data_IF_871642782614
#
_entry.id   IF_871642782614
#
_cell.length_a   1.000
_cell.length_b   1.000
_cell.length_c   1.000
_cell.angle_alpha   90.00
_cell.angle_beta   90.00
_cell.angle_gamma   90.00
#
_symmetry.space_group_name_H-M   'P 1'
#
loop_
_entity.id
_entity.type
_entity.pdbx_description
1 polymer ?
#
# COMPACT_ATOMS: atom_id res chain seq x y z
N UNK A 1 -17.69 -6.09 13.47
CA UNK A 1 -18.74 -6.53 12.78
C UNK A 1 -18.29 -7.31 11.69
N UNK A 2 -18.55 -9.01 11.56
CA UNK A 2 -17.40 -9.88 11.22
C UNK A 2 -18.39 -10.64 9.68
N UNK A 3 -18.23 -9.88 8.84
CA UNK A 3 -18.73 -10.42 7.56
C UNK A 3 -18.76 -11.89 7.29
N UNK A 4 -19.90 -12.70 7.70
CA UNK A 4 -19.15 -14.11 6.89
C UNK A 4 -20.04 -14.28 5.80
N UNK A 5 -19.58 -13.98 4.83
CA UNK A 5 -19.99 -14.22 3.51
C UNK A 5 -20.45 -16.14 3.08
N UNK A 6 -21.61 -16.59 3.13
CA UNK A 6 -22.26 -17.85 2.64
C UNK A 6 -22.29 -17.70 1.42
N UNK A 7 -21.59 -18.29 0.19
CA UNK A 7 -21.98 -18.20 -0.93
C UNK A 7 -21.54 -19.51 -1.86
N UNK A 8 -22.57 -19.78 -2.64
CA UNK A 8 -22.56 -20.97 -3.00
C UNK A 8 -21.25 -21.85 -3.44
N UNK A 9 -20.53 -23.07 -3.06
CA UNK A 9 -19.28 -23.12 -2.61
C UNK A 9 -18.54 -23.54 -4.60
N UNK A 10 -19.45 -23.58 -5.92
CA UNK A 10 -18.95 -23.38 -6.80
C UNK A 10 -18.14 -22.33 -6.79
N UNK A 11 -18.52 -21.17 -7.03
CA UNK A 11 -17.96 -19.75 -6.77
C UNK A 11 -16.81 -19.61 -6.12
N UNK A 12 -16.76 -20.10 -4.91
CA UNK A 12 -15.63 -19.74 -3.89
C UNK A 12 -14.42 -20.35 -4.38
N UNK A 13 -14.46 -21.65 -5.46
CA UNK A 13 -13.14 -22.30 -5.47
C UNK A 13 -12.69 -21.95 -6.80
N UNK A 14 -13.34 -20.79 -7.51
CA UNK A 14 -12.69 -20.15 -8.77
C UNK A 14 -11.83 -19.25 -8.09
N UNK A 15 -12.60 -18.26 -7.00
CA UNK A 15 -11.53 -17.47 -6.37
C UNK A 15 -10.61 -17.89 -5.59
N UNK A 16 -10.43 -18.84 -5.21
CA UNK A 16 -8.95 -19.61 -4.69
C UNK A 16 -7.98 -20.08 -5.80
N UNK A 17 -8.26 -19.92 -6.88
CA UNK A 17 -7.70 -20.50 -8.17
C UNK A 17 -7.29 -18.61 -9.01
N UNK A 18 -7.79 -18.04 -8.62
CA UNK A 18 -7.82 -16.82 -8.95
C UNK A 18 -6.96 -15.67 -8.42
N UNK A 19 -7.54 -15.83 -7.03
CA UNK A 19 -6.47 -14.78 -6.05
C UNK A 19 -5.09 -15.10 -6.02
N UNK A 20 -4.70 -16.02 -5.81
CA UNK A 20 -3.06 -16.36 -5.86
C UNK A 20 -2.50 -15.88 -7.17
N UNK A 21 -2.78 -15.90 -8.43
CA UNK A 21 -2.16 -14.92 -9.61
C UNK A 21 -2.77 -13.23 -9.64
N UNK A 22 -3.77 -12.86 -9.10
CA UNK A 22 -3.79 -11.29 -9.25
C UNK A 22 -4.37 -11.30 -7.94
N UNK A 23 -3.81 -10.86 -6.61
CA UNK A 23 -4.38 -10.66 -5.60
C UNK A 23 -4.79 -9.34 -5.49
N UNK A 24 -3.85 -8.47 -5.95
CA UNK A 24 -4.33 -6.82 -6.28
C UNK A 24 -5.21 -6.38 -6.84
N UNK A 25 -5.72 -7.00 -8.05
CA UNK A 25 -7.03 -6.54 -8.74
C UNK A 25 -8.24 -7.68 -8.38
N UNK A 26 -7.81 -7.99 -7.94
CA UNK A 26 -9.46 -9.04 -6.88
C UNK A 26 -9.53 -8.38 -5.39
N UNK A 27 -8.72 -7.69 -4.64
CA UNK A 27 -8.86 -6.87 -3.78
C UNK A 27 -9.61 -5.39 -4.32
N UNK A 28 -9.33 -4.87 -4.87
CA UNK A 28 -9.61 -3.50 -6.08
C UNK A 28 -10.71 -3.68 -6.12
N UNK A 29 -11.39 -4.68 -6.80
CA UNK A 29 -12.37 -4.51 -7.05
C UNK A 29 -13.66 -4.91 -6.02
N UNK A 30 -13.05 -6.11 -5.36
CA UNK A 30 -13.87 -6.90 -3.84
C UNK A 30 -13.97 -4.89 -3.43
N UNK A 31 -13.08 -4.51 -3.20
CA UNK A 31 -13.07 -3.56 -2.41
C UNK A 31 -14.16 -1.91 -2.69
N UNK A 32 -14.15 -2.17 -3.82
CA UNK A 32 -14.99 -1.18 -4.85
C UNK A 32 -16.13 -1.66 -4.65
N UNK A 33 -16.55 -3.03 -4.96
CA UNK A 33 -18.03 -3.57 -4.61
C UNK A 33 -18.61 -3.22 -3.19
N UNK A 34 -17.98 -3.74 -2.21
CA UNK A 34 -18.12 -3.51 -0.76
C UNK A 34 -18.22 -1.95 -0.51
N UNK A 35 -17.65 -1.08 -1.10
CA UNK A 35 -18.07 0.36 -1.22
C UNK A 35 -19.33 0.62 -1.47
N UNK A 36 -19.72 0.61 -3.00
CA UNK A 36 -20.82 0.49 -3.49
C UNK A 36 -22.17 0.23 -3.02
N UNK A 37 -21.67 -1.09 -2.12
CA UNK A 37 -22.87 -1.73 -1.69
C UNK A 37 -23.03 -1.10 -0.20
N UNK A 38 -22.45 -0.14 0.81
CA UNK A 38 -22.22 0.18 2.00
C UNK A 38 -22.55 1.48 1.47
N UNK A 39 -22.52 2.18 0.56
CA UNK A 39 -23.29 3.59 -0.01
C UNK A 39 -24.34 3.38 -0.24
N UNK A 40 -24.70 2.44 -0.96
CA UNK A 40 -26.63 2.42 -1.18
C UNK A 40 -27.27 2.17 0.03
N UNK A 41 -26.54 1.95 1.15
CA UNK A 41 -27.47 1.79 2.44
C UNK A 41 -27.15 3.47 3.64
N UNK A 42 -26.67 4.01 2.81
CA UNK A 42 -26.40 5.17 3.73
C UNK A 42 -25.37 5.29 4.57
N UNK A 43 -24.51 3.99 4.74
CA UNK A 43 -23.52 4.35 5.68
C UNK A 43 -22.60 5.45 5.30
N UNK A 44 -21.93 5.39 6.26
CA UNK A 44 -20.64 6.33 6.56
C UNK A 44 -19.11 5.59 6.93
N UNK A 45 -19.36 4.38 6.81
CA UNK A 45 -18.25 3.56 7.30
C UNK A 45 -17.81 3.47 5.51
N UNK A 46 -16.48 3.38 5.85
CA UNK A 46 -15.32 2.81 4.87
C UNK A 46 -15.07 1.19 4.93
N UNK A 47 -15.68 0.21 4.55
CA UNK A 47 -14.72 -0.48 4.73
C UNK A 47 -13.98 -1.34 3.86
N UNK A 48 -12.93 -2.25 4.13
CA UNK A 48 -11.67 -2.06 3.69
C UNK A 48 -11.75 -4.29 3.70
N UNK A 49 -11.66 -4.69 2.69
CA UNK A 49 -11.31 -6.05 3.18
C UNK A 49 -9.76 -6.60 3.50
N UNK A 50 -9.72 -7.64 4.65
CA UNK A 50 -8.20 -7.60 5.01
C UNK A 50 -8.89 -9.46 5.18
N UNK A 51 -7.60 -10.03 4.72
CA UNK A 51 -7.56 -11.69 4.23
C UNK A 51 -6.65 -12.43 5.27
N UNK A 52 -7.32 -13.24 5.75
CA UNK A 52 -6.52 -13.84 7.01
C UNK A 52 -6.08 -15.46 7.18
N UNK A 53 -5.57 -16.48 7.63
CA UNK A 53 -6.00 -17.76 7.12
C UNK A 53 -4.86 -18.10 5.97
N UNK A 54 -4.22 -17.46 5.95
CA UNK A 54 -3.18 -18.13 4.29
C UNK A 54 -2.77 -19.18 4.24
N UNK A 55 -3.08 -20.38 4.50
CA UNK A 55 -2.65 -21.82 3.88
C UNK A 55 -0.60 -21.55 4.05
N UNK A 56 -0.08 -22.81 4.25
CA UNK A 56 1.22 -23.07 4.45
C UNK A 56 1.86 -21.94 3.67
N UNK A 57 1.70 -22.51 2.69
CA UNK A 57 2.16 -22.45 1.11
C UNK A 57 2.76 -20.48 0.97
N UNK A 58 1.92 -19.90 1.59
CA UNK A 58 2.40 -18.27 1.69
C UNK A 58 3.16 -18.53 2.30
N UNK A 59 3.64 -19.04 3.71
CA UNK A 59 4.22 -18.81 4.71
C UNK A 59 5.89 -18.78 4.25
N UNK A 60 6.52 -17.72 4.66
CA UNK A 60 7.93 -17.43 4.71
C UNK A 60 8.67 -16.75 5.74
N UNK A 61 9.56 -17.12 5.68
CA UNK A 61 10.70 -16.48 6.87
C UNK A 61 11.20 -15.13 6.23
N UNK A 62 11.07 -14.62 7.64
CA UNK A 62 11.23 -12.92 7.39
C UNK A 62 12.81 -12.42 6.61
N UNK A 63 13.77 -13.86 7.16
CA UNK A 63 15.40 -13.57 7.23
C UNK A 63 15.71 -14.36 5.10
N UNK A 64 14.64 -14.67 5.14
CA UNK A 64 14.94 -15.42 3.83
C UNK A 64 14.18 -14.66 2.42
N UNK A 65 13.81 -13.06 2.64
CA UNK A 65 13.05 -12.24 1.99
C UNK A 65 14.32 -11.66 1.18
N UNK A 66 13.70 -11.83 -0.38
CA UNK A 66 14.39 -11.32 -1.40
C UNK A 66 13.67 -10.48 -1.92
N UNK A 67 14.55 -9.67 -2.99
CA UNK A 67 13.80 -8.32 -4.12
C UNK A 67 13.22 -9.14 -5.68
N UNK A 68 13.44 -10.20 -5.49
CA UNK A 68 12.47 -11.63 -6.40
C UNK A 68 11.33 -11.60 -5.81
N UNK A 69 11.14 -11.56 -4.36
CA UNK A 69 10.15 -11.60 -4.24
C UNK A 69 9.03 -10.72 -3.95
N UNK A 70 9.11 -9.30 -4.71
CA UNK A 70 8.86 -8.10 -4.82
C UNK A 70 6.93 -7.87 -5.37
N UNK A 71 6.60 -7.78 -5.23
CA UNK A 71 4.72 -7.90 -5.63
C UNK A 71 3.98 -9.21 -5.03
N UNK A 72 4.41 -10.08 -4.01
CA UNK A 72 4.12 -11.21 -3.85
C UNK A 72 3.41 -10.83 -2.59
N UNK A 73 1.97 -11.13 -2.16
CA UNK A 73 1.48 -11.24 -0.84
C UNK A 73 2.18 -12.52 -0.25
N UNK A 74 2.46 -12.54 0.81
CA UNK A 74 3.22 -13.38 1.87
C UNK A 74 3.23 -13.16 3.22
N UNK A 75 3.13 -14.41 4.15
CA UNK A 75 2.52 -14.76 5.51
C UNK A 75 3.84 -14.95 6.28
N UNK A 76 4.04 -13.86 7.25
CA UNK A 76 5.42 -14.31 8.09
C UNK A 76 5.39 -13.86 9.79
N UNK A 77 5.38 -15.00 10.39
CA UNK A 77 5.78 -14.93 12.09
C UNK A 77 6.62 -13.95 12.11
N UNK A 78 6.50 -13.06 13.31
CA UNK A 78 6.90 -12.19 13.77
C UNK A 78 6.81 -11.63 14.72
N UNK A 79 7.96 -10.89 15.55
CA UNK A 79 8.04 -9.98 16.52
C UNK A 79 8.26 -8.78 16.53
N UNK A 80 7.04 -7.71 16.75
CA UNK A 80 7.48 -6.25 16.84
C UNK A 80 8.15 -5.59 17.89
N UNK A 81 9.27 -5.18 17.13
CA UNK A 81 11.00 -4.49 17.84
C UNK A 81 10.66 -3.07 17.97
N UNK A 82 9.88 -2.08 16.95
CA UNK A 82 9.66 -0.77 17.39
C UNK A 82 8.48 -0.74 16.51
N UNK A 83 8.14 0.79 16.96
CA UNK A 83 6.59 1.62 16.47
C UNK A 83 7.00 3.08 16.66
N UNK A 84 7.34 3.17 15.34
CA UNK A 84 7.61 5.20 15.26
C UNK A 84 5.52 4.83 15.52
N UNK A 85 5.69 7.26 15.40
CA UNK A 85 5.07 7.65 15.64
C UNK A 85 3.20 7.56 14.57
N UNK A 86 2.43 7.76 14.98
CA UNK A 86 1.51 7.65 13.69
C UNK A 86 1.63 8.77 12.77
N UNK A 87 1.23 8.98 11.39
CA UNK A 87 1.42 9.72 10.35
C UNK A 87 0.56 9.82 9.55
N UNK A 88 -0.31 10.71 9.08
CA UNK A 88 -1.24 10.82 7.72
C UNK A 88 -0.63 10.77 6.26
N UNK A 89 -0.46 9.84 5.59
CA UNK A 89 0.05 9.95 4.58
C UNK A 89 -0.99 10.27 2.99
N UNK A 90 -0.89 11.39 2.24
CA UNK A 90 -1.57 11.90 1.30
C UNK A 90 -1.28 10.59 0.00
N UNK A 91 -2.66 9.67 0.30
CA UNK A 91 -3.00 8.58 -0.67
C UNK A 91 -3.03 8.89 -1.61
N UNK A 92 -4.37 10.14 -2.22
CA UNK A 92 -4.88 10.82 -3.33
C UNK A 92 -4.95 12.00 -3.02
N UNK A 93 -4.04 12.82 -4.07
CA UNK A 93 -4.78 14.30 -4.60
C UNK A 93 -5.55 14.97 -5.35
N UNK A 94 -6.23 15.74 -5.19
CA UNK A 94 -7.63 16.59 -6.39
C UNK A 94 -6.91 17.55 -6.40
N UNK A 95 -6.71 17.90 -8.26
CA UNK A 95 -6.64 18.91 -8.40
C UNK A 95 -7.57 19.03 -9.48
N UNK A 96 -7.62 20.46 -9.97
CA UNK A 96 -8.78 21.69 -10.66
C UNK A 96 -7.85 22.26 -11.87
N UNK A 97 -8.41 22.42 -12.99
CA UNK A 97 -7.96 23.17 -13.95
C UNK A 97 -8.84 24.24 -13.93
N UNK A 98 -7.94 25.50 -14.07
CA UNK A 98 -8.69 27.02 -13.49
C UNK A 98 -9.37 27.64 -14.85
N UNK A 99 -9.15 27.26 -16.25
CA UNK A 99 -9.42 27.19 -17.22
C UNK A 99 -10.82 26.78 -17.68
N UNK A 100 -10.73 25.10 -17.51
CA UNK A 100 -12.01 24.14 -17.96
C UNK A 100 -12.96 24.19 -16.84
N UNK A 101 -12.02 23.98 -15.79
CA UNK A 101 -13.11 23.27 -14.11
C UNK A 101 -12.93 21.91 -14.29
N UNK A 102 -12.22 21.27 -15.13
CA UNK A 102 -11.85 20.05 -14.66
C UNK A 102 -11.83 19.67 -13.50
N UNK A 103 -11.99 18.55 -13.17
CA UNK A 103 -11.33 18.00 -11.87
C UNK A 103 -10.93 16.37 -11.78
N UNK A 104 -9.78 16.54 -11.42
CA UNK A 104 -8.93 14.93 -11.08
C UNK A 104 -8.02 14.47 -10.23
N UNK A 105 -7.83 13.48 -9.87
CA UNK A 105 -7.17 12.68 -8.58
C UNK A 105 -6.34 11.83 -8.91
N UNK A 106 -4.95 12.16 -8.74
CA UNK A 106 -3.81 11.33 -8.55
C UNK A 106 -3.66 10.36 -7.43
N UNK A 107 -3.26 9.21 -7.78
CA UNK A 107 -2.74 8.35 -7.08
C UNK A 107 -1.36 8.25 -6.34
N UNK A 108 -1.28 8.95 -4.77
CA UNK A 108 0.34 8.91 -4.89
C UNK A 108 0.62 7.76 -4.02
N UNK A 109 1.90 7.75 -4.06
CA UNK A 109 2.59 6.24 -3.79
C UNK A 109 3.50 6.68 -1.74
N UNK A 110 3.50 5.73 -1.14
CA UNK A 110 4.14 5.60 0.22
C UNK A 110 5.47 6.01 -0.13
N UNK A 111 5.94 7.12 0.83
CA UNK A 111 7.12 7.31 0.97
C UNK A 111 7.75 7.40 -0.66
N UNK A 112 7.30 8.52 -1.43
CA UNK A 112 7.93 8.93 -2.53
C UNK A 112 7.55 10.67 -2.96
N UNK A 113 8.41 11.44 -3.66
CA UNK A 113 8.04 12.55 -4.27
C UNK A 113 6.58 12.08 -4.59
N UNK A 114 5.96 13.31 -4.02
CA UNK A 114 4.45 13.25 -4.51
C UNK A 114 4.16 13.59 -6.04
N UNK A 115 3.45 12.65 -7.10
CA UNK A 115 3.28 12.98 -8.20
C UNK A 115 2.41 14.06 -8.45
N UNK A 116 2.72 15.01 -9.01
CA UNK A 116 2.01 16.54 -8.90
C UNK A 116 1.36 16.42 -11.03
N UNK A 117 0.48 16.96 -10.79
CA UNK A 117 -0.20 17.04 -11.95
C UNK A 117 0.38 18.50 -12.59
N UNK A 118 0.90 18.29 -14.03
CA UNK A 118 1.60 19.55 -14.53
C UNK A 118 0.57 20.25 -15.82
N UNK A 119 -0.27 19.82 -16.11
CA UNK A 119 -1.00 19.67 -17.39
C UNK A 119 -3.09 19.56 -16.97
N UNK A 120 -3.71 20.20 -17.68
CA UNK A 120 -4.78 19.63 -17.38
C UNK A 120 -5.00 18.81 -19.12
N UNK A 121 -5.70 17.90 -19.27
CA UNK A 121 -5.66 16.47 -20.16
C UNK A 121 -6.57 17.22 -21.31
N UNK A 122 -7.48 17.22 -20.75
CA UNK A 122 -8.81 18.23 -21.68
C UNK A 122 -8.19 19.35 -22.49
N UNK A 123 -7.51 20.38 -21.91
CA UNK A 123 -6.84 21.44 -22.34
C UNK A 123 -5.81 21.39 -23.04
N UNK A 124 -5.30 20.36 -23.16
CA UNK A 124 -3.92 20.22 -23.76
C UNK A 124 -4.41 19.81 -25.02
N UNK A 125 -5.01 18.67 -25.12
CA UNK A 125 -5.34 18.59 -26.48
C UNK A 125 -5.84 19.75 -27.51
N UNK A 126 -7.10 20.37 -27.30
CA UNK A 126 -7.03 21.81 -28.09
C UNK A 126 -6.59 22.65 -28.08
N UNK A 127 -5.33 22.64 -26.59
CA UNK A 127 -3.76 23.54 -27.05
C UNK A 127 -3.02 23.33 -28.05
N UNK A 128 -2.94 21.96 -28.32
CA UNK A 128 -1.76 21.19 -29.26
C UNK A 128 -2.26 20.97 -30.37
N UNK A 129 -3.68 20.82 -30.60
CA UNK A 129 -4.01 21.00 -32.02
C UNK A 129 -4.14 22.16 -32.73
N UNK A 130 -4.12 23.12 -31.66
CA UNK A 130 -3.87 24.76 -32.33
C UNK A 130 -2.17 25.11 -32.39
N UNK A 131 -1.70 24.14 -31.69
CA UNK A 131 -0.22 24.87 -32.00
C UNK A 131 0.16 24.08 -33.11
N UNK A 132 -0.32 23.08 -33.56
CA UNK A 132 0.24 22.61 -35.15
C UNK A 132 -0.31 22.86 -35.64
N UNK A 133 -1.86 23.46 -35.72
CA UNK A 133 -2.04 24.77 -37.08
C UNK A 133 -1.27 25.71 -37.05
N UNK A 134 -0.95 26.10 -36.36
CA UNK A 134 -0.65 27.98 -36.08
C UNK A 134 1.01 27.61 -36.09
N UNK A 135 1.37 26.66 -36.42
CA UNK A 135 3.12 26.34 -36.54
C UNK A 135 3.93 26.99 -34.94
N UNK A 136 2.78 26.80 -33.69
CA UNK A 136 3.86 26.89 -32.65
C UNK A 136 3.26 28.30 -32.25
N UNK A 137 2.25 29.00 -33.10
CA UNK A 137 1.99 30.27 -32.75
C UNK A 137 0.32 30.17 -31.94
N UNK A 138 -0.26 29.25 -30.99
CA UNK A 138 -1.33 29.02 -30.53
C UNK A 138 -1.61 30.41 -29.74
N UNK A 139 -2.83 30.61 -29.75
CA UNK A 139 -3.36 31.93 -29.39
C UNK A 139 -3.84 31.75 -27.80
N UNK A 140 -4.70 30.65 -27.93
CA UNK A 140 -4.93 29.58 -26.30
C UNK A 140 -3.68 29.60 -25.63
N UNK A 141 -3.94 29.88 -24.42
CA UNK A 141 -3.02 29.47 -23.07
C UNK A 141 -2.34 28.51 -22.74
N UNK A 142 -1.42 28.11 -22.67
CA UNK A 142 -1.00 26.27 -21.85
C UNK A 142 -1.44 25.78 -21.03
N UNK A 143 -1.85 24.75 -21.30
CA UNK A 143 -2.92 24.08 -19.90
C UNK A 143 -2.25 23.72 -18.59
N UNK A 144 -1.56 24.59 -18.29
CA UNK A 144 -0.52 24.46 -16.96
C UNK A 144 -1.45 25.15 -15.71
N UNK A 145 -2.32 26.17 -15.93
CA UNK A 145 -3.56 26.70 -14.82
C UNK A 145 -4.18 25.89 -14.08
N UNK A 146 -3.49 25.16 -13.46
CA UNK A 146 -4.53 24.37 -12.57
C UNK A 146 -3.80 24.00 -10.94
N UNK A 147 -4.66 23.76 -10.28
CA UNK A 147 -4.68 23.88 -8.49
C UNK A 147 -4.88 23.02 -7.72
N UNK A 148 -4.33 22.40 -6.29
CA UNK A 148 -4.65 21.36 -5.96
C UNK A 148 -5.97 22.11 -5.12
N UNK A 149 -7.09 21.19 -4.78
CA UNK A 149 -8.40 21.23 -3.89
C UNK A 149 -7.48 20.41 -2.77
N UNK A 150 -6.88 21.28 -1.55
CA UNK A 150 -6.86 21.24 -0.62
C UNK A 150 -7.65 19.98 -0.25
N UNK A 151 -8.64 20.22 0.34
CA UNK A 151 -9.81 19.77 1.25
C UNK A 151 -10.21 18.55 0.01
N UNK A 152 -9.71 18.12 -1.10
CA UNK A 152 -10.46 17.36 -1.82
C UNK A 152 -9.13 16.14 -1.85
N UNK A 153 -8.29 16.11 -1.32
CA UNK A 153 -7.47 15.24 -0.88
C UNK A 153 -7.79 14.14 0.16
N UNK A 154 -7.34 12.81 -0.14
CA UNK A 154 -7.51 12.12 1.00
C UNK A 154 -6.07 11.39 1.41
N UNK A 155 -6.59 11.39 2.82
CA UNK A 155 -4.82 11.05 3.29
C UNK A 155 -5.48 9.14 4.22
N UNK A 156 -4.44 9.10 4.66
CA UNK A 156 -4.98 7.30 5.20
C UNK A 156 -4.30 7.40 6.25
N UNK A 157 -4.49 7.17 7.38
CA UNK A 157 -3.67 7.44 8.62
C UNK A 157 -2.23 5.97 8.35
N UNK A 158 -1.23 6.11 8.63
CA UNK A 158 -0.19 5.07 8.94
C UNK A 158 0.87 5.37 10.03
N UNK A 159 1.32 3.82 10.28
CA UNK A 159 2.52 3.97 11.03
C UNK A 159 3.20 2.74 10.43
N UNK A 160 4.76 3.41 11.00
CA UNK A 160 6.09 2.36 10.44
C UNK A 160 6.66 1.61 12.09
N UNK A 161 6.35 0.32 11.44
CA UNK A 161 6.94 -0.96 12.72
C UNK A 161 7.89 -1.47 12.01
N UNK A 162 9.14 -1.95 12.67
CA UNK A 162 9.74 -2.87 12.82
C UNK A 162 9.92 -4.03 13.21
N UNK A 163 9.87 -5.19 12.53
CA UNK A 163 9.64 -6.29 12.66
C UNK A 163 10.74 -7.53 12.74
N UNK A 164 10.85 -8.31 13.49
CA UNK A 164 11.93 -9.65 13.39
C UNK A 164 11.61 -10.56 13.65
N UNK A 165 11.80 -12.12 13.70
CA UNK A 165 10.91 -13.22 13.71
C UNK A 165 11.97 -13.92 15.25
N UNK A 166 11.19 -14.93 15.99
CA UNK A 166 11.95 -16.14 16.89
C UNK A 166 13.08 -16.24 16.60
N UNK A 167 13.15 -17.23 15.00
CA UNK A 167 14.69 -18.04 14.48
C UNK A 167 14.99 -17.08 14.07
N UNK A 168 15.27 -15.89 14.04
CA UNK A 168 16.55 -14.37 13.94
C UNK A 168 16.92 -14.30 15.24
N UNK A 169 15.82 -14.09 16.07
CA UNK A 169 16.41 -13.96 17.50
C UNK A 169 17.19 -14.90 18.26
N UNK A 170 16.70 -16.43 18.34
CA UNK A 170 17.33 -17.28 18.26
C UNK A 170 18.82 -17.40 17.81
N UNK A 171 19.21 -16.83 16.57
CA UNK A 171 20.03 -17.04 15.59
C UNK A 171 21.09 -16.12 16.52
N UNK A 172 20.95 -14.78 16.40
CA UNK A 172 21.46 -14.10 16.84
C UNK A 172 22.25 -13.75 18.42
N UNK A 173 21.07 -14.43 19.58
CA UNK A 173 21.62 -15.18 20.87
C UNK A 173 22.56 -15.80 20.92
N UNK A 174 23.20 -16.94 19.68
CA UNK A 174 24.09 -17.75 19.47
C UNK A 174 25.06 -17.04 18.09
N UNK A 175 25.15 -16.16 17.77
CA UNK A 175 26.31 -15.87 17.38
C UNK A 175 27.34 -15.01 17.92
N UNK A 176 28.31 -15.87 18.30
CA UNK A 176 29.50 -15.00 18.52
C UNK A 176 30.55 -13.97 18.51
N UNK A 177 29.81 -14.08 16.76
CA UNK A 177 30.43 -12.75 15.88
C UNK A 177 29.65 -11.25 16.28
N UNK A 178 28.71 -10.72 17.30
CA UNK A 178 28.06 -10.18 17.65
C UNK A 178 27.07 -9.53 16.38
N UNK A 179 27.03 -9.85 15.51
CA UNK A 179 26.47 -9.07 14.52
C UNK A 179 24.69 -8.33 14.85
N UNK A 180 25.00 -7.50 14.02
CA UNK A 180 23.20 -6.73 14.07
C UNK A 180 22.60 -7.47 14.21
N UNK A 181 21.36 -7.50 14.88
CA UNK A 181 19.78 -8.41 14.90
C UNK A 181 19.41 -7.42 13.52
N UNK A 182 19.37 -8.26 12.17
CA UNK A 182 18.24 -7.34 10.96
C UNK A 182 16.84 -7.35 11.46
N UNK A 183 16.01 -6.11 11.10
CA UNK A 183 15.15 -6.15 11.27
C UNK A 183 14.65 -5.30 10.15
N UNK A 184 13.07 -5.76 9.92
CA UNK A 184 12.49 -5.59 8.51
C UNK A 184 11.66 -4.10 8.78
N UNK A 185 11.59 -3.24 7.68
CA UNK A 185 10.69 -2.07 8.01
C UNK A 185 9.15 -2.74 6.96
N UNK A 186 7.99 -2.20 8.07
CA UNK A 186 6.77 -2.76 7.43
C UNK A 186 6.57 -1.55 7.80
N UNK A 187 4.95 -1.41 6.97
CA UNK A 187 4.00 0.12 7.64
C UNK A 187 2.51 -0.88 7.69
N UNK A 188 1.98 -0.49 8.31
CA UNK A 188 0.51 -0.45 8.78
C UNK A 188 -0.22 0.84 8.70
N UNK A 189 -1.34 0.11 7.97
CA UNK A 189 -2.38 1.50 7.81
C UNK A 189 -4.14 1.72 8.66
N UNK A 190 -4.75 2.60 8.59
CA UNK A 190 -5.96 2.39 9.08
C UNK A 190 -6.31 2.21 10.71
N UNK A 191 -7.03 1.03 10.84
CA UNK A 191 -7.77 0.09 11.92
C UNK A 191 -6.24 -0.12 12.94
N UNK A 192 -5.09 -0.52 12.10
CA UNK A 192 -4.16 -1.40 13.09
C UNK A 192 -3.00 -0.37 13.88
N UNK A 193 -3.20 1.11 13.16
CA UNK A 193 -2.54 2.63 13.72
C UNK A 193 -2.94 2.58 14.99
N UNK A 194 -1.83 2.52 15.66
CA UNK A 194 -2.02 2.67 17.09
C UNK A 194 -2.22 1.07 18.16
N UNK A 195 -2.58 0.33 17.44
CA UNK A 195 -3.50 -0.83 18.04
C UNK A 195 -2.01 -2.10 18.59
N UNK A 196 -0.94 -1.84 18.11
CA UNK A 196 -0.07 -2.90 18.37
C UNK A 196 0.94 -2.47 19.50
N UNK A 197 1.32 -3.33 20.17
CA UNK A 197 2.33 -3.25 21.19
C UNK A 197 3.69 -3.71 20.61
N UNK A 198 5.09 -3.37 21.51
CA UNK A 198 6.49 -3.81 21.50
C UNK A 198 6.18 -5.29 21.98
N UNK A 199 7.35 -6.21 21.21
CA UNK A 199 7.06 -7.68 21.83
C UNK A 199 5.99 -8.51 21.58
N UNK A 200 4.86 -7.58 21.11
CA UNK A 200 3.75 -8.59 20.40
C UNK A 200 4.57 -9.75 19.60
N UNK A 201 3.45 -11.17 19.45
CA UNK A 201 3.99 -11.68 18.72
C UNK A 201 2.67 -11.84 17.63
N UNK A 202 2.84 -11.91 16.29
CA UNK A 202 1.42 -11.18 15.49
C UNK A 202 2.23 -12.52 14.22
N UNK A 203 1.14 -12.65 13.61
CA UNK A 203 1.39 -13.29 11.91
C UNK A 203 1.32 -11.92 11.06
N UNK A 204 2.29 -11.43 10.34
CA UNK A 204 1.73 -10.66 9.51
C UNK A 204 1.48 -10.67 7.76
N UNK A 205 0.15 -10.89 7.10
CA UNK A 205 0.33 -11.13 6.12
C UNK A 205 0.52 -9.83 4.91
N UNK A 206 1.52 -9.68 4.47
CA UNK A 206 2.23 -8.79 3.68
C UNK A 206 2.55 -8.40 2.15
N UNK A 207 2.29 -7.51 1.34
CA UNK A 207 3.00 -7.24 0.03
C UNK A 207 4.45 -7.18 0.19
N UNK A 208 5.51 -7.61 -0.16
CA UNK A 208 6.89 -7.47 -0.47
C UNK A 208 6.81 -6.15 -1.50
N UNK A 209 6.99 -4.86 -0.82
CA UNK A 209 7.65 -3.70 -1.50
C UNK A 209 8.76 -3.24 -1.57
N UNK A 210 9.50 -2.48 -3.04
CA UNK A 210 10.44 -1.94 -2.69
C UNK A 210 10.31 -0.45 -2.54
N UNK A 211 11.10 0.25 -1.42
CA UNK A 211 11.03 1.89 -1.42
C UNK A 211 12.31 2.70 -1.93
N UNK A 212 12.33 3.80 -1.49
CA UNK A 212 13.59 4.67 -1.97
C UNK A 212 14.22 4.08 0.12
N UNK A 213 15.89 4.65 -0.10
CA UNK A 213 16.74 4.66 0.73
C UNK A 213 15.74 5.99 1.91
N UNK A 214 15.82 6.05 3.57
CA UNK A 214 15.71 7.21 4.19
C UNK A 214 16.93 8.82 3.26
N UNK A 215 15.69 9.62 3.42
CA UNK A 215 16.36 10.91 3.33
C UNK A 215 16.86 10.74 1.22
N UNK A 216 16.73 10.02 0.46
CA UNK A 216 17.11 10.32 -0.74
C UNK A 216 16.13 9.60 -1.83
N UNK A 217 15.67 10.24 -2.94
CA UNK A 217 14.60 10.14 -3.69
C UNK A 217 15.10 9.24 -4.74
N UNK A 218 14.21 8.62 -5.53
CA UNK A 218 14.84 8.20 -6.69
C UNK A 218 15.25 8.30 -7.74
N UNK A 219 15.20 10.08 -8.24
CA UNK A 219 16.10 10.59 -9.45
C UNK A 219 17.92 10.54 -8.69
N UNK A 220 17.87 10.22 -7.70
CA UNK A 220 19.32 10.94 -6.97
C UNK A 220 20.42 9.27 -6.78
N UNK A 221 19.15 8.51 -6.45
CA UNK A 221 19.60 7.08 -6.16
C UNK A 221 18.91 5.60 -6.65
N UNK A 222 19.82 4.93 -7.13
CA UNK A 222 18.92 3.17 -7.74
C UNK A 222 18.89 2.30 -6.62
N UNK A 223 19.29 2.52 -5.20
CA UNK A 223 19.13 1.65 -4.15
C UNK A 223 17.92 1.87 -3.80
N UNK A 224 17.56 0.65 -3.53
CA UNK A 224 16.11 0.11 -2.70
C UNK A 224 16.05 -0.43 -1.39
N UNK A 225 15.44 -0.37 -0.54
CA UNK A 225 14.91 -0.96 0.71
C UNK A 225 13.66 -1.88 0.67
N UNK A 226 13.82 -2.85 1.14
CA UNK A 226 12.48 -3.89 1.69
C UNK A 226 11.85 -3.15 2.17
N UNK A 227 10.58 -3.11 1.92
CA UNK A 227 9.51 -2.79 2.76
C UNK A 227 8.16 -3.31 2.63
N UNK A 228 7.80 -4.04 3.84
CA UNK A 228 6.33 -5.00 4.12
C UNK A 228 5.18 -3.90 4.32
N UNK A 229 4.48 -3.87 3.21
CA UNK A 229 2.96 -3.43 3.38
C UNK A 229 1.82 -4.31 4.15
N UNK A 230 2.11 -4.14 5.37
CA UNK A 230 0.66 -5.00 6.09
C UNK A 230 -0.50 -4.80 5.11
N UNK A 231 -0.56 -5.85 4.74
CA UNK A 231 -2.17 -6.20 4.35
C UNK A 231 -3.21 -6.44 5.31
N UNK A 232 -3.49 -7.39 6.79
CA UNK A 232 -3.45 -8.32 7.59
C UNK A 232 -2.54 -8.80 8.85
N UNK A 233 -3.01 -8.57 10.04
CA UNK A 233 -2.69 -9.38 10.74
C UNK A 233 -3.35 -9.84 11.78
N UNK A 234 -3.02 -10.91 12.53
CA UNK A 234 -3.77 -12.15 12.82
C UNK A 234 -2.70 -12.54 14.56
N UNK A 235 -3.63 -12.43 15.71
CA UNK A 235 -2.99 -12.54 16.98
C UNK A 235 -2.00 -13.74 16.63
N UNK A 236 -0.74 -13.84 17.36
CA UNK A 236 0.12 -15.21 17.11
C UNK A 236 0.72 -15.94 16.56
N UNK A 237 1.34 -17.31 16.66
CA UNK A 237 2.03 -17.54 15.38
C UNK A 237 1.29 -18.49 14.54
N UNK A 238 0.89 -18.05 13.67
CA UNK A 238 -0.29 -19.43 13.10
C UNK A 238 0.13 -20.95 12.73
N UNK A 239 1.64 -21.29 12.73
CA UNK A 239 2.56 -22.38 13.00
C UNK A 239 3.44 -22.09 14.33
N UNK A 240 2.78 -22.83 15.40
CA UNK A 240 3.81 -23.59 16.68
C UNK A 240 4.93 -24.23 16.30
N UNK A 241 5.39 -24.75 14.65
CA UNK A 241 6.11 -25.53 14.73
C UNK A 241 7.25 -24.02 14.45
N UNK A 242 7.89 -23.41 15.49
CA UNK A 242 9.47 -23.09 15.11
C UNK A 242 9.66 -22.35 16.94
#
# INVERSE_FOLDING_TARGET
MDLKFSGSISRIRLLHSIFPNSPTKCLELGNQVIREQFQTRNSRTRPVIRIIGFDDEFSYLLGDVRTRDRGRLLSFNSIITNLDSPMGWLKKSQYICNECGTTWSIKQSLARERKRSFQCSLCAESYYDEMKKTDGKAKISPPTNISMIVEGNIYEDIQYIELTCPVMLKRHAHDETRNPLFRYLAVINDEYVGQLSLTQEVTVNAWVELDHLPNRDFAMDTRRVLILKIHSIEPGFKNKLF
#
